data_IF_354980981344
#
_entry.id   IF_354980981344
#
_cell.length_a   1.000
_cell.length_b   1.000
_cell.length_c   1.000
_cell.angle_alpha   90.00
_cell.angle_beta   90.00
_cell.angle_gamma   90.00
#
_symmetry.space_group_name_H-M   'P 1'
#
loop_
_entity.id
_entity.type
_entity.pdbx_description
1 polymer ?
#
# COMPACT_ATOMS: atom_id res chain seq x y z
N UNK A 1 -4.21 4.77 -14.21
CA UNK A 1 -4.20 4.19 -12.79
C UNK A 1 -2.30 3.60 -12.50
N UNK A 2 -1.80 3.83 -13.01
CA UNK A 2 -0.44 4.09 -12.19
C UNK A 2 0.06 5.72 -11.71
N UNK A 3 -0.81 6.42 -11.92
CA UNK A 3 -1.12 7.58 -11.43
C UNK A 3 -1.75 7.75 -10.29
N UNK A 4 -2.79 6.82 -10.21
CA UNK A 4 -3.47 6.89 -8.24
C UNK A 4 -2.66 6.59 -7.30
N UNK A 5 -2.13 5.06 -7.75
CA UNK A 5 -1.02 4.68 -6.57
C UNK A 5 0.27 5.29 -6.72
N UNK A 6 0.74 5.95 -7.43
CA UNK A 6 2.28 6.53 -7.01
C UNK A 6 1.04 8.36 -6.20
N UNK A 7 0.48 8.91 -6.29
CA UNK A 7 -0.55 9.63 -5.43
C UNK A 7 -0.62 9.24 -4.28
N UNK A 8 -1.49 8.12 -3.83
CA UNK A 8 -1.47 7.23 -2.81
C UNK A 8 -0.47 7.29 -1.64
N UNK A 9 0.79 6.50 -2.62
CA UNK A 9 2.07 6.50 -2.44
C UNK A 9 2.96 7.88 -1.37
N UNK A 10 2.82 8.67 -2.25
CA UNK A 10 3.59 10.14 -2.09
C UNK A 10 2.38 10.57 -0.56
N UNK A 11 0.98 11.05 -0.72
CA UNK A 11 0.21 10.68 0.48
C UNK A 11 0.59 10.47 1.87
N UNK A 12 0.98 9.08 1.24
CA UNK A 12 1.73 7.92 2.78
C UNK A 12 2.79 8.49 3.08
N UNK A 13 3.85 8.65 1.86
CA UNK A 13 5.17 9.21 2.42
C UNK A 13 4.97 10.70 3.18
N UNK A 14 4.56 11.38 2.67
CA UNK A 14 4.41 12.91 3.61
C UNK A 14 3.52 12.49 5.07
N UNK A 15 2.63 11.80 5.17
CA UNK A 15 1.75 11.28 6.21
C UNK A 15 3.05 10.82 7.18
N UNK A 16 3.33 9.94 6.60
CA UNK A 16 4.60 9.23 7.53
C UNK A 16 5.89 10.13 8.14
N UNK A 17 6.34 11.22 7.08
CA UNK A 17 7.24 12.23 7.54
C UNK A 17 6.34 13.17 8.05
N UNK A 18 5.06 13.59 8.95
CA UNK A 18 4.41 13.95 9.21
C UNK A 18 4.28 13.34 10.66
N UNK A 19 4.30 12.09 10.73
CA UNK A 19 4.29 11.02 11.86
C UNK A 19 5.85 11.10 12.40
N UNK A 20 7.07 11.06 12.01
CA UNK A 20 8.02 11.01 12.56
C UNK A 20 8.14 12.30 12.97
N UNK A 21 7.65 13.32 11.98
CA UNK A 21 7.92 14.47 12.99
C UNK A 21 7.38 15.13 14.24
N UNK A 22 6.07 14.85 14.72
CA UNK A 22 5.04 14.69 15.86
C UNK A 22 5.94 13.70 16.31
N UNK A 23 6.48 12.78 16.35
CA UNK A 23 7.37 12.02 17.30
C UNK A 23 8.62 12.20 18.40
N UNK A 24 9.28 13.23 17.05
CA UNK A 24 10.37 13.91 17.57
C UNK A 24 10.31 15.24 18.37
N UNK A 25 8.86 15.43 18.24
CA UNK A 25 8.29 16.60 19.39
C UNK A 25 7.75 16.23 20.73
N UNK A 26 7.77 15.13 20.82
CA UNK A 26 6.97 14.00 22.01
C UNK A 26 5.58 14.42 22.04
N UNK A 27 4.97 14.63 21.18
CA UNK A 27 3.33 15.22 20.94
C UNK A 27 2.78 13.93 21.28
N UNK A 28 1.87 13.98 22.60
CA UNK A 28 1.21 12.93 23.04
C UNK A 28 0.45 11.82 21.93
N UNK A 29 -0.21 12.50 20.94
CA UNK A 29 -0.96 12.17 19.60
C UNK A 29 -0.24 11.24 18.43
N UNK A 30 1.21 11.42 18.58
CA UNK A 30 2.33 10.84 17.73
C UNK A 30 2.26 9.49 17.30
N UNK A 31 1.82 8.65 18.55
CA UNK A 31 1.72 7.47 18.28
C UNK A 31 0.48 6.65 17.51
N UNK A 32 -0.94 7.81 17.52
CA UNK A 32 -2.06 7.60 17.38
C UNK A 32 -1.85 8.34 15.63
N UNK A 33 -1.13 8.82 15.43
CA UNK A 33 -0.73 9.47 13.90
C UNK A 33 -0.22 8.60 13.10
N UNK A 34 0.77 7.49 13.71
CA UNK A 34 1.87 7.18 13.54
C UNK A 34 0.69 5.26 13.44
N UNK A 35 -0.24 5.42 13.88
CA UNK A 35 -0.77 3.67 13.74
C UNK A 35 -1.74 3.90 12.73
N UNK A 36 -2.35 5.32 12.49
CA UNK A 36 -3.13 5.79 11.62
C UNK A 36 -2.42 5.36 10.08
N UNK A 37 -1.60 6.19 9.65
CA UNK A 37 -0.55 6.03 8.76
C UNK A 37 -0.29 4.41 8.36
N UNK A 38 -0.13 3.54 9.32
CA UNK A 38 0.20 2.14 9.13
C UNK A 38 -1.13 1.41 9.15
N UNK A 39 -2.44 2.32 9.48
CA UNK A 39 -3.88 1.46 8.94
C UNK A 39 -3.82 1.54 7.26
N UNK A 40 -4.01 3.18 7.29
CA UNK A 40 -4.33 3.41 5.78
C UNK A 40 -3.13 2.42 4.59
N UNK A 41 -1.92 2.06 5.32
CA UNK A 41 -0.48 1.39 4.62
C UNK A 41 -1.69 -0.18 4.23
N UNK A 42 -1.93 -0.53 5.25
CA UNK A 42 -2.31 -2.05 5.46
C UNK A 42 -3.44 -2.20 4.95
N UNK A 43 -4.61 -1.40 5.28
CA UNK A 43 -6.61 -1.35 4.79
C UNK A 43 -6.46 -0.44 3.39
N UNK A 44 -5.43 0.29 3.01
CA UNK A 44 -6.12 0.86 1.65
C UNK A 44 -4.91 1.02 0.64
N UNK A 45 -3.69 1.28 1.00
CA UNK A 45 -2.69 1.66 -0.01
C UNK A 45 -2.37 -0.33 -0.59
N UNK A 46 -2.34 -1.12 0.64
CA UNK A 46 -2.08 -2.67 0.35
C UNK A 46 -3.31 -3.83 -0.87
N UNK A 47 -4.78 -3.54 -0.55
CA UNK A 47 -5.58 -3.86 -1.36
C UNK A 47 -5.71 -3.17 -2.82
N UNK A 48 -5.38 -2.09 -3.03
CA UNK A 48 -5.39 -1.13 -4.33
C UNK A 48 -4.44 -1.36 -4.86
N UNK A 49 -3.07 -1.61 -4.57
CA UNK A 49 -1.92 -1.74 -5.04
C UNK A 49 -1.82 -3.19 -5.56
N UNK A 50 -2.91 -4.38 -5.04
CA UNK A 50 -3.02 -5.54 -5.60
C UNK A 50 -3.88 -5.81 -6.32
N UNK A 51 -4.88 -5.30 -5.84
CA UNK A 51 -5.97 -4.93 -7.59
C UNK A 51 -5.95 -4.45 -8.33
N UNK A 52 -5.06 -3.05 -8.37
CA UNK A 52 -3.90 -2.55 -9.69
C UNK A 52 -3.35 -3.73 -9.81
N UNK A 53 -2.51 -4.33 -9.58
CA UNK A 53 -1.21 -5.38 -9.69
C UNK A 53 -2.14 -6.21 -11.03
N UNK A 54 -2.89 -7.37 -10.52
CA UNK A 54 -3.57 -8.07 -10.71
C UNK A 54 -4.78 -8.09 -11.65
N UNK A 55 -5.29 -7.00 -11.76
CA UNK A 55 -6.31 -6.28 -12.60
C UNK A 55 -5.69 -6.72 -14.14
N UNK A 56 -6.41 -7.07 -15.51
CA UNK A 56 -5.99 -7.37 -16.73
C UNK A 56 -5.28 -8.69 -17.07
N UNK A 57 -5.65 -9.53 -16.18
CA UNK A 57 -5.43 -10.97 -16.30
C UNK A 57 -4.20 -11.85 -16.07
N UNK A 58 -3.47 -10.35 -16.07
CA UNK A 58 -1.41 -10.72 -15.59
C UNK A 58 -1.68 -12.33 -14.59
N UNK A 59 -2.80 -12.61 -14.22
CA UNK A 59 -2.59 -13.95 -12.71
C UNK A 59 -2.38 -15.00 -13.68
N UNK A 60 -2.99 -15.01 -14.99
CA UNK A 60 -2.98 -16.14 -15.62
C UNK A 60 -1.60 -16.63 -16.25
N UNK A 61 -0.79 -15.42 -16.16
CA UNK A 61 0.79 -16.07 -16.37
C UNK A 61 1.56 -16.98 -15.23
N UNK A 62 0.42 -16.72 -13.81
CA UNK A 62 1.10 -17.59 -12.93
C UNK A 62 0.50 -19.00 -12.31
N UNK A 63 -0.50 -19.38 -13.97
CA UNK A 63 -1.36 -20.39 -13.83
C UNK A 63 -0.15 -21.64 -14.28
N UNK A 64 -0.04 -22.55 -13.62
CA UNK A 64 1.26 -23.67 -13.93
C UNK A 64 -0.20 -24.55 -14.61
N UNK A 65 -0.68 -24.06 -16.11
CA UNK A 65 -1.41 -24.95 -17.24
C UNK A 65 -0.20 -26.44 -17.29
N UNK A 66 -0.87 -27.47 -16.12
CA UNK A 66 -0.45 -28.88 -16.51
C UNK A 66 -0.66 -29.48 -17.72
N UNK A 67 -0.42 -29.44 -18.52
CA UNK A 67 0.06 -29.58 -20.52
C UNK A 67 0.37 -30.84 -20.24
N UNK A 68 0.94 -31.55 -19.09
CA UNK A 68 1.36 -32.73 -19.21
C UNK A 68 0.23 -34.22 -18.53
N UNK A 69 -0.62 -33.88 -19.48
CA UNK A 69 -1.55 -34.92 -19.62
C UNK A 69 -1.77 -35.83 -20.68
N UNK A 70 -1.42 -35.90 -21.81
CA UNK A 70 -1.14 -36.74 -22.97
C UNK A 70 -0.56 -38.30 -23.10
#
# INVERSE_FOLDING_TARGET
>A
MKTLLKILFILFLVWMATGIYLLNIEHEKAQIVMGLGVMYMSFILMPIFIYYRYKDGKYKKYIIENKDKK
#
